data_IF_921300034264
#
_entry.id   IF_921300034264
#
_cell.length_a   1.000
_cell.length_b   1.000
_cell.length_c   1.000
_cell.angle_alpha   90.00
_cell.angle_beta   90.00
_cell.angle_gamma   90.00
#
_symmetry.space_group_name_H-M   'P 1'
#
loop_
_entity.id
_entity.type
_entity.pdbx_description
1 polymer ?
#
# COMPACT_ATOMS: atom_id res chain seq x y z
N UNK A 1 -30.45 -4.93 18.94
CA UNK A 1 -28.55 -4.43 19.02
C UNK A 1 -27.44 -5.89 18.69
N UNK A 2 -28.18 -6.73 18.46
CA UNK A 2 -27.77 -7.87 17.98
C UNK A 2 -27.31 -7.98 16.19
N UNK A 3 -27.59 -7.59 15.60
CA UNK A 3 -27.34 -7.73 14.07
C UNK A 3 -26.45 -7.09 13.42
N UNK A 4 -25.44 -6.02 14.46
CA UNK A 4 -24.61 -5.01 13.19
C UNK A 4 -23.45 -5.95 13.90
N UNK A 5 -23.09 -6.58 15.07
CA UNK A 5 -21.78 -7.30 15.60
C UNK A 5 -21.80 -8.60 14.40
N UNK A 6 -23.01 -9.67 14.40
CA UNK A 6 -22.83 -10.49 13.22
C UNK A 6 -22.27 -10.29 12.22
N UNK A 7 -22.93 -9.18 11.47
CA UNK A 7 -23.03 -8.93 10.37
C UNK A 7 -20.76 -8.17 9.44
N UNK A 8 -20.51 -7.25 10.95
CA UNK A 8 -18.91 -7.18 10.69
C UNK A 8 -18.20 -8.24 10.72
N UNK A 9 -18.56 -9.31 11.58
CA UNK A 9 -18.23 -10.94 11.80
C UNK A 9 -18.07 -11.21 10.36
N UNK A 10 -18.85 -11.41 9.76
CA UNK A 10 -18.78 -12.22 8.44
C UNK A 10 -18.20 -11.30 7.13
N UNK A 11 -18.59 -10.14 7.44
CA UNK A 11 -17.40 -9.09 6.48
C UNK A 11 -16.01 -9.46 6.64
N UNK A 12 -15.47 -9.28 7.83
CA UNK A 12 -13.95 -9.63 8.19
C UNK A 12 -13.83 -10.84 8.06
N UNK A 13 -14.23 -11.88 7.88
CA UNK A 13 -13.80 -13.62 7.60
C UNK A 13 -13.91 -13.25 6.50
N UNK A 14 -14.71 -12.96 5.39
CA UNK A 14 -14.52 -12.81 3.71
C UNK A 14 -13.35 -11.53 3.34
N UNK A 15 -12.99 -10.83 4.07
CA UNK A 15 -11.95 -10.16 3.76
C UNK A 15 -10.64 -10.92 3.62
N UNK A 16 -10.55 -11.25 5.33
CA UNK A 16 -9.26 -11.97 5.72
C UNK A 16 -9.03 -13.64 4.19
N UNK A 17 -10.46 -14.33 4.10
CA UNK A 17 -10.14 -14.75 2.97
C UNK A 17 -9.87 -14.94 1.56
N UNK A 18 -10.59 -12.87 0.89
CA UNK A 18 -9.60 -12.45 -0.33
C UNK A 18 -8.29 -12.28 -0.03
N UNK A 19 -7.88 -11.51 1.00
CA UNK A 19 -6.35 -11.68 0.98
C UNK A 19 -5.64 -12.66 1.14
N UNK A 20 -6.06 -13.96 1.85
CA UNK A 20 -5.22 -15.09 1.69
C UNK A 20 -5.02 -15.47 0.48
N UNK A 21 -5.98 -15.44 -0.29
CA UNK A 21 -6.29 -15.58 -1.82
C UNK A 21 -5.18 -14.84 -2.94
N UNK A 22 -5.67 -13.81 -2.27
CA UNK A 22 -4.29 -12.51 -3.40
C UNK A 22 -3.05 -13.14 -2.76
N UNK A 23 -2.82 -13.37 -1.74
CA UNK A 23 -1.23 -13.69 -1.46
C UNK A 23 -0.96 -14.93 -1.85
N UNK A 24 -1.73 -15.61 -1.95
CA UNK A 24 -1.47 -17.07 -3.00
C UNK A 24 -1.26 -16.66 -4.14
N UNK A 25 -2.31 -16.34 -4.55
CA UNK A 25 -2.45 -16.08 -6.30
C UNK A 25 -1.04 -15.28 -6.86
N UNK A 26 -0.48 -14.07 -6.01
CA UNK A 26 0.42 -13.44 -6.81
C UNK A 26 2.01 -13.75 -5.96
N UNK A 27 1.58 -14.47 -4.95
CA UNK A 27 2.88 -15.12 -4.66
C UNK A 27 3.84 -14.37 -3.82
N UNK A 28 2.73 -13.28 -3.08
CA UNK A 28 3.13 -12.22 -1.89
C UNK A 28 5.12 -12.50 -0.78
N UNK A 29 4.45 -13.89 -0.85
CA UNK A 29 5.47 -14.15 0.20
C UNK A 29 6.97 -14.24 -0.50
N UNK A 30 7.00 -14.87 -1.86
CA UNK A 30 8.49 -14.91 -2.69
C UNK A 30 8.40 -13.44 -3.14
N UNK A 31 7.64 -12.69 -3.48
CA UNK A 31 7.79 -11.12 -3.62
C UNK A 31 8.09 -10.32 -2.86
N UNK A 32 8.08 -10.28 -1.40
CA UNK A 32 8.74 -9.98 -0.29
C UNK A 32 10.06 -10.44 -0.26
N UNK A 33 10.50 -11.93 0.09
CA UNK A 33 12.00 -12.19 -0.24
C UNK A 33 12.56 -11.31 -0.90
N UNK A 34 12.52 -11.42 -2.25
CA UNK A 34 12.85 -11.08 -3.29
C UNK A 34 13.26 -9.44 -3.33
N UNK A 35 12.38 -8.37 -2.21
CA UNK A 35 12.16 -7.63 -2.18
C UNK A 35 12.87 -6.72 -0.85
N UNK A 36 13.82 -8.50 -0.52
CA UNK A 36 14.49 -8.59 1.19
C UNK A 36 13.56 -7.86 2.40
N UNK A 37 12.37 -8.38 2.48
CA UNK A 37 11.68 -8.17 3.15
C UNK A 37 11.70 -9.15 3.88
N UNK A 38 12.44 -9.83 4.46
CA UNK A 38 12.37 -10.67 5.50
C UNK A 38 13.06 -10.81 6.47
N UNK A 39 12.97 -11.72 7.72
CA UNK A 39 13.19 -11.52 9.47
C UNK A 39 13.50 -13.13 9.24
N UNK A 40 15.04 -12.92 10.19
CA UNK A 40 15.41 -14.44 10.65
C UNK A 40 15.17 -14.80 11.77
N UNK A 41 14.64 -14.47 12.43
CA UNK A 41 13.48 -14.95 13.51
C UNK A 41 12.27 -14.36 14.18
N UNK A 42 11.80 -14.59 14.81
CA UNK A 42 10.45 -14.16 14.91
C UNK A 42 9.40 -14.24 14.17
N UNK A 43 8.65 -12.86 14.06
CA UNK A 43 7.25 -13.49 13.13
C UNK A 43 7.87 -13.07 11.65
N UNK A 44 7.66 -13.88 10.93
CA UNK A 44 7.35 -13.95 9.20
C UNK A 44 6.66 -12.30 8.71
N UNK A 45 7.73 -11.97 8.17
CA UNK A 45 7.21 -11.12 7.51
C UNK A 45 6.04 -10.73 6.78
N UNK A 46 5.62 -11.81 5.72
CA UNK A 46 4.74 -12.52 5.56
C UNK A 46 3.44 -12.09 6.23
N UNK A 47 3.33 -12.54 7.54
CA UNK A 47 2.34 -12.64 8.58
C UNK A 47 2.25 -11.23 9.01
N UNK A 48 3.46 -10.29 9.06
CA UNK A 48 2.79 -8.65 9.57
C UNK A 48 2.64 -8.08 8.43
N UNK A 49 3.04 -8.54 6.98
CA UNK A 49 2.45 -7.88 5.64
C UNK A 49 1.01 -7.83 5.90
N UNK A 50 0.76 -9.27 5.86
CA UNK A 50 -0.78 -9.75 5.35
C UNK A 50 -1.63 -8.87 6.80
N UNK A 51 -1.16 -8.76 8.00
CA UNK A 51 -1.70 -8.57 9.20
C UNK A 51 -2.25 -6.49 8.62
N UNK A 52 -1.07 -6.10 7.98
CA UNK A 52 -1.18 -4.55 7.90
C UNK A 52 -2.25 -4.39 6.47
N UNK A 53 -2.44 -5.44 5.06
CA UNK A 53 -3.13 -5.10 4.68
C UNK A 53 -4.89 -5.54 5.32
N UNK A 54 -4.82 -6.43 6.35
CA UNK A 54 -6.44 -6.64 6.85
C UNK A 54 -6.81 -5.42 7.23
N UNK A 55 -6.08 -4.71 8.10
CA UNK A 55 -6.13 -3.03 9.02
C UNK A 55 -6.56 -2.21 7.81
N UNK A 56 -6.32 -2.20 6.57
CA UNK A 56 -6.79 -0.96 5.61
C UNK A 56 -7.56 -2.08 4.87
N UNK A 57 -8.00 -3.16 4.66
CA UNK A 57 -9.27 -3.24 4.24
C UNK A 57 -10.76 -3.28 5.58
N UNK A 58 -10.05 -3.67 6.38
CA UNK A 58 -10.90 -3.41 7.47
C UNK A 58 -11.51 -2.16 7.69
N UNK A 59 -10.84 -1.14 7.06
CA UNK A 59 -10.23 0.69 7.45
C UNK A 59 -10.11 0.90 9.21
N UNK A 60 -9.57 -0.14 9.60
CA UNK A 60 -9.14 0.27 10.87
C UNK A 60 -7.74 0.50 11.40
N UNK A 61 -7.75 1.23 12.25
CA UNK A 61 -5.99 1.39 12.63
C UNK A 61 -5.26 0.06 13.48
N UNK A 62 -4.08 0.05 13.96
CA UNK A 62 -3.37 -0.83 14.33
C UNK A 62 -3.90 -0.45 16.28
N UNK A 63 -4.52 0.46 16.38
CA UNK A 63 -4.42 1.46 18.04
C UNK A 63 -6.04 0.57 17.61
N UNK A 64 -7.06 1.11 16.77
CA UNK A 64 -8.47 0.23 17.48
C UNK A 64 -8.62 -1.30 16.98
N UNK A 65 -7.62 -2.19 16.71
CA UNK A 65 -7.79 -2.83 16.06
C UNK A 65 -7.20 -4.21 17.63
N UNK A 66 -5.92 -3.85 17.90
CA UNK A 66 -5.64 -3.85 19.68
C UNK A 66 -6.47 -3.70 20.60
N UNK A 67 -7.49 -2.54 20.31
CA UNK A 67 -8.42 -2.36 21.57
C UNK A 67 -9.27 -3.55 21.75
N UNK A 68 -10.12 -3.43 20.33
CA UNK A 68 -11.53 -4.20 20.32
C UNK A 68 -11.11 -5.90 20.82
N UNK A 69 -9.09 -6.22 20.52
CA UNK A 69 -9.36 -7.50 21.17
C UNK A 69 -10.14 -8.91 19.98
N UNK A 70 -10.11 -8.17 19.02
CA UNK A 70 -11.10 -9.02 18.20
C UNK A 70 -9.79 -8.98 17.20
N UNK A 71 -9.25 -10.46 16.53
CA UNK A 71 -8.39 -11.00 15.45
C UNK A 71 -6.76 -10.46 15.65
N UNK A 72 -6.52 -10.58 17.25
CA UNK A 72 -5.20 -10.03 17.67
C UNK A 72 -4.31 -10.56 16.87
N UNK A 73 -3.11 -10.57 16.64
CA UNK A 73 -1.84 -11.12 15.88
C UNK A 73 -1.57 -11.74 17.29
N UNK A 74 -0.53 -12.39 17.03
CA UNK A 74 0.67 -13.09 18.46
C UNK A 74 1.46 -12.65 18.18
N UNK A 75 1.39 -11.62 17.94
CA UNK A 75 3.02 -10.47 17.85
C UNK A 75 2.51 -9.29 18.41
N UNK A 76 3.36 -8.27 19.15
CA UNK A 76 3.33 -7.14 19.69
C UNK A 76 3.47 -6.13 18.56
N UNK A 77 2.88 -4.58 18.89
CA UNK A 77 2.97 -3.66 18.01
C UNK A 77 3.62 -3.44 17.78
N UNK A 78 5.04 -3.37 18.35
CA UNK A 78 6.77 -3.10 18.17
C UNK A 78 7.18 -3.90 17.40
N UNK A 79 6.43 -5.11 17.14
CA UNK A 79 7.10 -5.94 15.82
C UNK A 79 6.37 -5.19 14.47
N UNK A 80 5.59 -4.93 14.26
CA UNK A 80 4.77 -4.03 13.08
C UNK A 80 6.11 -3.29 12.58
N UNK A 81 5.98 -1.94 13.63
CA UNK A 81 7.23 -0.56 13.63
C UNK A 81 8.62 -1.42 13.23
N UNK A 82 8.77 -2.12 13.98
CA UNK A 82 10.42 -2.38 13.51
C UNK A 82 9.96 -2.90 12.07
N UNK A 83 9.32 -3.74 11.64
CA UNK A 83 9.37 -4.25 10.36
C UNK A 83 9.10 -3.12 9.20
N UNK A 84 8.27 -2.23 9.26
CA UNK A 84 8.10 -0.53 8.56
C UNK A 84 9.46 -0.01 8.36
N UNK A 85 10.21 -0.26 9.55
CA UNK A 85 11.47 0.73 9.49
C UNK A 85 12.61 0.06 9.19
N UNK A 86 12.41 -1.65 8.78
CA UNK A 86 13.72 -2.16 8.03
C UNK A 86 14.03 -1.72 6.59
N UNK A 87 15.40 -0.58 6.95
CA UNK A 87 15.83 0.14 5.68
C UNK A 87 16.43 -1.02 4.49
N UNK A 88 16.58 -2.29 4.58
CA UNK A 88 16.86 -3.61 3.86
C UNK A 88 15.80 -3.15 2.66
N UNK A 89 14.92 -3.09 3.01
CA UNK A 89 13.36 -3.78 2.88
C UNK A 89 13.44 -2.55 0.85
N UNK A 90 13.57 -3.16 -0.33
CA UNK A 90 13.24 -2.63 -1.43
C UNK A 90 11.78 -2.82 -1.87
N UNK A 91 10.93 -1.47 -1.63
CA UNK A 91 9.40 -1.53 -1.75
C UNK A 91 9.35 -1.32 -3.19
N UNK A 92 10.15 -0.18 -4.00
CA UNK A 92 10.10 -0.57 -5.44
C UNK A 92 10.57 -1.55 -6.13
N UNK A 93 11.12 -2.27 -5.97
CA UNK A 93 11.29 -3.53 -6.32
C UNK A 93 9.97 -4.51 -6.23
N UNK A 94 9.50 -4.46 -4.61
CA UNK A 94 8.69 -5.36 -4.15
C UNK A 94 7.37 -5.03 -5.51
N UNK A 95 6.56 -3.58 -5.38
CA UNK A 95 5.82 -2.86 -5.97
C UNK A 95 5.55 -3.45 -7.46
N UNK A 96 6.89 -3.44 -7.89
CA UNK A 96 7.65 -3.57 -9.64
C UNK A 96 7.20 -5.06 -9.69
N UNK A 97 7.60 -6.23 -9.24
CA UNK A 97 7.40 -7.42 -9.06
C UNK A 97 5.87 -7.52 -9.15
N UNK A 98 5.17 -7.46 -8.00
CA UNK A 98 4.04 -7.84 -7.74
C UNK A 98 2.93 -6.74 -9.14
N UNK A 99 3.53 -5.82 -9.95
CA UNK A 99 2.45 -5.01 -10.37
C UNK A 99 2.74 -6.16 -11.77
N UNK A 100 3.70 -6.39 -12.05
CA UNK A 100 4.18 -7.29 -13.32
C UNK A 100 3.41 -8.74 -13.27
N UNK A 101 3.42 -9.11 -12.20
CA UNK A 101 2.78 -10.16 -11.65
C UNK A 101 1.36 -10.27 -11.97
N UNK A 102 0.33 -9.32 -11.40
CA UNK A 102 -1.42 -8.93 -11.63
C UNK A 102 -1.07 -8.55 -12.91
N UNK A 103 -0.61 -7.82 -13.71
CA UNK A 103 -0.72 -7.34 -15.25
C UNK A 103 -0.76 -8.75 -16.03
N UNK A 104 0.33 -9.64 -15.87
CA UNK A 104 0.80 -11.39 -17.12
C UNK A 104 -0.66 -12.13 -16.51
N UNK A 105 -0.94 -12.39 -15.03
CA UNK A 105 -1.39 -13.28 -14.80
C UNK A 105 -2.94 -13.00 -15.04
N UNK A 106 -2.97 -11.78 -14.57
CA UNK A 106 -5.15 -11.32 -14.37
C UNK A 106 -5.34 -10.50 -15.04
N UNK A 107 -4.25 -9.52 -16.06
CA UNK A 107 -5.03 -8.31 -17.02
C UNK A 107 -4.71 -8.92 -18.21
N UNK A 108 -3.53 -9.28 -18.36
CA UNK A 108 -3.43 -9.64 -19.56
C UNK A 108 -4.08 -11.03 -20.43
N UNK A 109 -4.47 -12.11 -19.52
CA UNK A 109 -5.51 -12.66 -20.00
C UNK A 109 -6.84 -12.44 -20.97
N UNK A 110 -6.97 -11.12 -20.12
CA UNK A 110 -8.28 -10.59 -20.29
C UNK A 110 -8.57 -9.20 -21.34
N UNK A 111 -7.24 -9.21 -22.03
CA UNK A 111 -6.69 -8.40 -22.62
C UNK A 111 -7.12 -8.47 -24.20
N UNK A 112 -7.51 -7.29 -25.16
CA UNK A 112 -7.64 -7.86 -26.63
C UNK A 112 -6.69 -7.41 -27.83
N UNK A 113 -6.20 -7.91 -28.58
CA UNK A 113 -4.98 -7.13 -29.74
C UNK A 113 -4.60 -5.85 -29.73
N UNK A 114 -6.21 -5.08 -30.12
CA UNK A 114 -6.77 -3.63 -30.48
C UNK A 114 -6.21 -2.85 -29.49
N UNK A 115 -5.78 -3.48 -27.94
CA UNK A 115 -5.75 -2.46 -26.76
C UNK A 115 -4.13 -2.11 -26.82
N UNK A 116 -3.70 -0.49 -26.37
CA UNK A 116 -2.63 -0.02 -26.93
C UNK A 116 -1.97 -0.55 -25.25
N UNK A 117 -0.94 -0.89 -24.86
CA UNK A 117 -0.51 -0.97 -23.36
C UNK A 117 0.33 0.35 -23.41
N UNK A 118 0.54 1.18 -22.10
CA UNK A 118 0.76 2.29 -22.13
C UNK A 118 1.55 2.29 -20.62
N UNK A 119 2.02 3.05 -20.52
CA UNK A 119 2.72 3.50 -19.05
C UNK A 119 2.40 5.27 -18.99
N UNK A 120 2.04 5.42 -17.76
CA UNK A 120 1.54 6.65 -17.42
C UNK A 120 2.12 7.26 -16.23
N UNK A 121 2.88 8.55 -16.41
CA UNK A 121 3.18 9.16 -15.18
C UNK A 121 1.98 10.28 -14.69
N UNK A 122 1.90 10.09 -13.15
CA UNK A 122 0.80 11.65 -12.82
C UNK A 122 1.92 12.06 -11.41
N UNK A 123 1.81 13.42 -11.48
CA UNK A 123 2.07 14.29 -10.43
C UNK A 123 0.81 14.84 -9.54
N UNK A 124 0.53 13.89 -8.49
CA UNK A 124 -0.13 14.44 -7.65
C UNK A 124 -0.21 15.11 -6.34
N UNK A 125 -0.95 15.79 -5.94
CA UNK A 125 -0.82 16.36 -4.28
C UNK A 125 -1.69 15.58 -3.01
N UNK A 126 -0.51 15.28 -2.13
CA UNK A 126 -1.56 14.63 -1.09
C UNK A 126 -1.47 16.14 0.10
N UNK A 127 -2.71 16.16 0.65
CA UNK A 127 -3.02 17.58 1.42
C UNK A 127 -2.61 16.90 2.93
N UNK A 128 -1.51 17.71 3.76
CA UNK A 128 -1.50 17.45 4.59
C UNK A 128 -1.64 18.61 5.88
N UNK A 129 -2.28 19.51 5.89
CA UNK A 129 -2.55 21.07 6.09
C UNK A 129 -2.70 21.16 7.70
N UNK A 130 -2.74 20.25 8.35
CA UNK A 130 -2.09 19.69 10.03
C UNK A 130 -1.09 19.52 10.74
N UNK A 131 -0.28 19.40 9.09
CA UNK A 131 1.27 18.92 9.66
C UNK A 131 2.04 20.04 9.67
N UNK A 132 3.06 20.04 10.78
CA UNK A 132 4.51 20.92 10.83
C UNK A 132 5.39 20.57 10.70
N UNK A 133 5.66 19.90 11.25
CA UNK A 133 7.24 19.25 11.03
C UNK A 133 7.55 17.59 10.62
N UNK A 134 7.19 17.24 9.34
CA UNK A 134 7.21 15.96 8.99
C UNK A 134 8.55 16.08 7.32
N UNK A 135 8.84 14.72 7.39
CA UNK A 135 9.91 14.72 6.43
C UNK A 135 9.25 15.20 4.66
N UNK A 136 9.99 15.47 4.13
CA UNK A 136 9.01 15.84 2.62
C UNK A 136 7.80 16.67 2.83
N UNK A 137 7.37 17.34 3.73
CA UNK A 137 6.09 18.14 3.82
C UNK A 137 6.50 19.78 3.04
N UNK A 138 6.31 19.88 2.01
CA UNK A 138 6.19 20.93 1.17
C UNK A 138 5.24 21.86 1.08
N UNK A 139 5.26 23.40 1.16
CA UNK A 139 4.18 24.10 0.48
C UNK A 139 4.39 23.83 -1.44
N UNK A 140 3.25 23.56 -1.35
CA UNK A 140 3.11 23.15 -2.95
C UNK A 140 1.97 23.48 -3.05
N UNK A 141 1.66 24.23 -4.68
CA UNK A 141 0.69 24.83 -5.34
C UNK A 141 -0.03 23.98 -6.07
N UNK A 142 -1.29 24.28 -5.37
CA UNK A 142 -2.93 23.14 -5.96
C UNK A 142 -3.08 24.04 -7.53
N UNK A 143 -2.79 23.56 -8.29
CA UNK A 143 -3.57 24.09 -9.56
C UNK A 143 -5.21 24.01 -9.85
N UNK A 144 -5.71 23.41 -9.26
CA UNK A 144 -7.42 22.86 -9.07
C UNK A 144 -8.00 24.03 -8.29
N UNK A 145 -7.55 24.39 -6.93
CA UNK A 145 -7.97 25.64 -6.61
C UNK A 145 -7.29 26.58 -6.28
N UNK A 146 -5.85 27.11 -6.96
CA UNK A 146 -5.56 27.81 -7.29
C UNK A 146 -4.72 28.74 -5.85
N UNK A 147 -4.56 27.87 -5.30
CA UNK A 147 -3.91 27.86 -3.63
C UNK A 147 -2.51 27.17 -3.35
N UNK A 148 -1.76 27.69 -2.21
CA UNK A 148 -0.91 26.97 -1.83
C UNK A 148 -1.45 25.90 -0.70
N UNK A 149 -0.52 24.89 -0.24
CA UNK A 149 -1.36 24.00 0.33
C UNK A 149 0.00 23.16 1.17
N UNK A 150 -0.08 22.55 2.08
CA UNK A 150 1.08 21.98 2.92
C UNK A 150 0.76 20.81 2.50
N UNK A 151 2.07 19.34 1.80
CA UNK A 151 1.46 18.21 1.30
C UNK A 151 2.49 17.97 0.81
N UNK A 152 2.51 16.11 0.46
CA UNK A 152 3.46 16.05 -0.46
C UNK A 152 2.96 16.07 -1.72
N UNK A 153 3.96 15.98 -2.89
CA UNK A 153 4.35 15.60 -4.21
C UNK A 153 4.44 14.07 -4.51
N UNK A 154 3.69 13.33 -5.19
CA UNK A 154 3.66 12.03 -4.86
C UNK A 154 4.25 11.77 -6.85
N UNK A 155 4.71 11.64 -7.07
CA UNK A 155 4.62 11.23 -8.16
C UNK A 155 4.47 9.33 -8.77
N UNK A 156 3.61 9.46 -9.46
CA UNK A 156 3.15 7.78 -9.21
C UNK A 156 3.05 7.22 -11.24
N UNK A 157 3.88 6.23 -10.59
CA UNK A 157 4.08 5.48 -12.39
C UNK A 157 2.86 4.02 -12.26
N UNK A 158 2.00 4.35 -13.51
CA UNK A 158 1.20 3.45 -13.82
C UNK A 158 1.20 2.66 -14.73
N UNK A 159 0.46 1.67 -15.34
CA UNK A 159 0.22 0.62 -16.04
C UNK A 159 -1.51 0.83 -16.72
N UNK A 160 -1.37 1.15 -17.85
CA UNK A 160 -2.62 0.90 -18.66
C UNK A 160 -2.73 0.43 -19.57
N UNK A 161 -4.43 -0.74 -20.06
CA UNK A 161 -4.52 -1.19 -21.32
C UNK A 161 -5.69 -0.61 -22.06
N UNK A 162 -5.94 0.94 -21.23
CA UNK A 162 -7.08 1.41 -21.99
C UNK A 162 -7.75 1.46 -21.51
N UNK A 163 -8.33 0.17 -20.71
CA UNK A 163 -9.64 -0.53 -19.61
C UNK A 163 -9.10 -0.24 -18.47
N UNK A 164 -8.48 -1.10 -18.05
CA UNK A 164 -7.68 -0.95 -16.49
C UNK A 164 -6.54 -0.14 -16.37
N UNK A 165 -6.70 0.53 -15.35
CA UNK A 165 -5.35 1.06 -14.93
C UNK A 165 -4.88 0.54 -13.29
N UNK A 166 -3.51 0.54 -13.62
CA UNK A 166 -2.78 0.11 -12.49
C UNK A 166 -1.76 0.36 -11.82
N UNK A 167 -2.16 0.73 -10.89
CA UNK A 167 -0.69 1.90 -9.87
C UNK A 167 1.01 0.34 -10.05
N UNK A 168 1.77 1.41 -10.77
CA UNK A 168 2.81 0.25 -10.52
C UNK A 168 4.07 0.72 -9.36
N UNK A 169 4.23 1.94 -9.20
CA UNK A 169 5.03 2.38 -7.77
C UNK A 169 4.98 4.01 -7.79
N UNK A 170 4.92 4.53 -7.12
CA UNK A 170 4.77 5.90 -6.30
C UNK A 170 6.22 6.08 -5.17
N UNK A 171 6.75 7.94 -5.83
CA UNK A 171 7.89 8.54 -5.21
C UNK A 171 7.25 9.32 -4.52
N UNK A 172 7.69 9.95 -3.23
CA UNK A 172 7.09 10.99 -2.60
C UNK A 172 8.80 12.04 -2.99
N UNK A 173 8.08 13.32 -3.82
CA UNK A 173 9.07 14.36 -4.17
C UNK A 173 9.75 15.33 -3.18
N UNK A 174 10.84 15.58 -2.45
CA UNK A 174 11.22 16.77 -2.05
C UNK A 174 11.35 18.04 -2.90
N UNK A 175 10.87 18.99 -2.22
CA UNK A 175 11.66 20.28 -2.80
C UNK A 175 12.84 20.57 -2.67
N UNK A 176 13.87 20.83 -3.41
CA UNK A 176 14.84 21.13 -3.35
C UNK A 176 15.08 22.68 -2.79
N UNK A 177 15.43 22.52 -1.44
CA UNK A 177 15.44 23.88 -0.33
C UNK A 177 16.80 24.99 -0.68
N UNK A 178 16.08 25.65 -1.86
CA UNK A 178 17.38 26.67 -1.94
C UNK A 178 17.03 27.29 -0.62
N UNK A 179 18.49 27.18 0.08
CA UNK A 179 18.96 27.87 0.80
C UNK A 179 18.85 29.18 0.51
N UNK A 180 18.08 30.48 0.70
CA UNK A 180 18.96 31.93 0.46
C UNK A 180 18.76 31.85 2.10
#
# INVERSE_FOLDING_TARGET
MNKSITQDNLNDNQISKSIRRFFTRFHLSSTLKAANAYKKKGTSATLIFQYLFLLIFSNRSMYMNLLIGKDTPDFAKDTVYRFMKMLQINWIRFTTILSSRIIKDAIVPLDSEDRANVLIIDDSMFERNRSKKVELLAKVYDHAKHTYKFGFRMLTLGWSDGCTFLPVNSILLSSENKKN
#
